data_IF_470030059245
#
_entry.id   IF_470030059245
#
_cell.length_a   1.000
_cell.length_b   1.000
_cell.length_c   1.000
_cell.angle_alpha   90.00
_cell.angle_beta   90.00
_cell.angle_gamma   90.00
#
_symmetry.space_group_name_H-M   'P 1'
#
loop_
_entity.id
_entity.type
_entity.pdbx_description
1 polymer ?
#
# COMPACT_ATOMS: atom_id res chain seq x y z
N UNK A 1 6.07 -9.86 -22.52
CA UNK A 1 7.02 -10.32 -20.81
C UNK A 1 5.66 -10.15 -19.88
N UNK A 2 5.69 -11.23 -19.04
CA UNK A 2 4.84 -11.44 -18.19
C UNK A 2 5.64 -11.86 -16.41
N UNK A 3 5.42 -11.53 -15.87
CA UNK A 3 6.23 -12.03 -14.08
C UNK A 3 4.86 -11.71 -13.20
N UNK A 4 5.34 -12.75 -12.13
CA UNK A 4 4.31 -12.80 -10.95
C UNK A 4 5.05 -13.10 -9.79
N UNK A 5 5.56 -12.95 -8.75
CA UNK A 5 6.20 -13.66 -7.94
C UNK A 5 5.18 -14.07 -7.33
N UNK A 6 5.57 -15.83 -7.78
CA UNK A 6 4.80 -17.28 -7.10
C UNK A 6 4.91 -17.42 -5.72
N UNK A 7 5.48 -16.97 -4.82
CA UNK A 7 5.89 -17.62 -3.40
C UNK A 7 5.35 -16.29 -2.33
N UNK A 8 4.41 -15.03 -3.04
CA UNK A 8 3.64 -13.82 -2.30
C UNK A 8 2.34 -14.67 -2.29
N UNK A 9 2.44 -14.31 -1.36
CA UNK A 9 0.38 -14.77 -0.88
C UNK A 9 -0.54 -13.86 -0.30
N UNK A 10 -1.45 -13.59 -1.16
CA UNK A 10 -1.99 -12.04 -0.98
C UNK A 10 -3.06 -12.51 0.58
N UNK A 11 -3.06 -11.50 1.00
CA UNK A 11 -3.69 -11.49 2.64
C UNK A 11 -4.43 -10.46 2.52
N UNK A 12 -5.81 -10.15 3.35
CA UNK A 12 -6.84 -9.11 3.22
C UNK A 12 -6.51 -8.80 4.71
N UNK A 13 -7.03 -7.84 4.92
CA UNK A 13 -6.89 -7.00 6.29
C UNK A 13 -7.70 -5.63 6.52
N UNK A 14 -7.99 -5.11 7.69
CA UNK A 14 -8.58 -4.18 7.95
C UNK A 14 -8.12 -2.44 7.59
N UNK A 15 -7.30 -1.97 7.23
CA UNK A 15 -6.42 -1.21 6.71
C UNK A 15 -4.92 -1.44 5.91
N UNK A 16 -5.77 -0.27 4.45
CA UNK A 16 -4.87 -0.77 3.27
C UNK A 16 -3.36 -0.19 3.78
N UNK A 17 -2.78 0.43 4.22
CA UNK A 17 -1.45 0.98 4.75
C UNK A 17 -0.80 -0.45 5.09
N UNK A 18 -1.37 -0.72 6.91
CA UNK A 18 -0.91 -1.91 7.74
C UNK A 18 -1.38 -3.13 7.15
N UNK A 19 -2.59 -3.77 6.43
CA UNK A 19 -2.32 -4.42 5.93
C UNK A 19 -1.41 -4.94 4.38
N UNK A 20 -0.75 -3.60 3.84
CA UNK A 20 0.10 -3.60 2.73
C UNK A 20 0.97 -4.12 3.37
N UNK A 21 1.43 -3.49 4.85
CA UNK A 21 2.68 -3.58 5.08
C UNK A 21 2.94 -5.36 5.74
N UNK A 22 1.93 -5.78 6.21
CA UNK A 22 1.96 -7.01 6.88
C UNK A 22 2.18 -8.38 5.98
N UNK A 23 1.29 -7.86 4.94
CA UNK A 23 2.21 -9.06 3.64
C UNK A 23 3.34 -8.46 3.01
N UNK A 24 4.18 -7.74 3.45
CA UNK A 24 5.40 -7.00 3.16
C UNK A 24 6.31 -7.87 3.95
N UNK A 25 5.96 -7.80 4.93
CA UNK A 25 6.51 -8.61 5.64
C UNK A 25 6.80 -10.03 6.28
N UNK A 26 5.45 -10.61 6.08
CA UNK A 26 5.10 -11.79 5.85
C UNK A 26 5.53 -12.61 4.55
N UNK A 27 5.59 -12.20 3.54
CA UNK A 27 6.96 -13.17 2.32
C UNK A 27 8.24 -12.58 2.46
N UNK A 28 9.00 -11.25 3.57
CA UNK A 28 10.22 -11.44 4.07
C UNK A 28 9.97 -12.60 5.25
N UNK A 29 8.78 -13.00 5.57
CA UNK A 29 9.17 -14.14 7.04
C UNK A 29 9.35 -13.72 8.04
N UNK A 30 8.56 -12.36 8.36
CA UNK A 30 7.84 -11.72 9.73
C UNK A 30 6.48 -11.68 9.89
N UNK A 31 6.31 -12.30 10.87
CA UNK A 31 4.80 -12.35 11.18
C UNK A 31 4.47 -10.82 12.02
N UNK A 32 4.14 -10.05 11.29
CA UNK A 32 3.86 -8.49 12.42
C UNK A 32 2.50 -8.54 12.06
N UNK A 33 1.78 -8.25 12.98
CA UNK A 33 0.09 -8.14 13.14
C UNK A 33 -0.76 -6.41 12.59
N UNK A 34 -1.62 -6.50 12.09
CA UNK A 34 -1.57 -5.04 11.87
C UNK A 34 -2.10 -4.45 13.25
N UNK A 35 -2.42 -5.20 14.33
CA UNK A 35 -2.11 -4.24 15.81
C UNK A 35 -1.03 -4.14 16.06
N UNK A 36 0.01 -5.01 15.86
CA UNK A 36 1.48 -5.08 16.46
C UNK A 36 1.59 -3.38 15.74
N UNK A 37 2.05 -3.51 14.35
CA UNK A 37 2.42 -2.39 13.63
C UNK A 37 2.22 -0.81 14.32
N UNK A 38 0.35 -1.21 14.62
CA UNK A 38 -0.28 0.25 14.92
C UNK A 38 0.54 0.28 16.31
N UNK A 39 0.35 -0.49 17.28
CA UNK A 39 0.94 -0.17 18.53
C UNK A 39 2.40 0.39 18.33
N UNK A 40 3.05 -0.42 17.64
CA UNK A 40 4.72 -0.12 17.54
C UNK A 40 5.44 1.08 16.77
N UNK A 41 4.06 1.73 16.01
CA UNK A 41 4.10 2.93 15.10
C UNK A 41 4.04 4.08 16.02
N UNK A 42 3.19 3.92 17.24
CA UNK A 42 2.08 4.90 17.96
C UNK A 42 0.99 5.45 17.14
N UNK A 43 0.80 4.08 16.05
CA UNK A 43 -0.12 4.80 15.50
C UNK A 43 -1.76 5.49 15.64
N UNK A 44 -1.75 5.43 17.35
CA UNK A 44 -3.54 6.37 17.54
C UNK A 44 -2.69 7.70 18.00
N UNK A 45 -3.90 8.43 17.25
CA UNK A 45 -3.70 9.69 16.92
C UNK A 45 -5.51 10.71 17.32
N UNK A 46 -5.26 11.78 17.38
CA UNK A 46 -6.36 12.66 17.01
C UNK A 46 -5.95 13.62 16.49
N UNK A 47 -7.19 14.75 15.46
CA UNK A 47 -6.92 15.42 14.74
C UNK A 47 -8.44 15.88 14.02
N UNK A 48 -8.58 16.79 14.28
CA UNK A 48 -10.11 17.93 13.69
C UNK A 48 -9.95 18.80 12.67
N UNK A 49 -9.90 18.69 11.78
CA UNK A 49 -9.63 19.48 10.32
C UNK A 49 -10.87 20.04 10.36
N UNK A 50 -11.19 21.43 10.43
CA UNK A 50 -12.33 22.33 10.89
C UNK A 50 -12.52 22.88 9.08
N UNK A 51 -12.85 21.93 7.83
CA UNK A 51 -12.92 22.45 6.40
C UNK A 51 -14.51 22.88 6.34
N UNK A 52 -14.66 24.01 6.23
CA UNK A 52 -16.25 24.76 5.33
C UNK A 52 -17.01 23.84 5.01
N UNK A 53 -16.39 22.69 4.45
CA UNK A 53 -17.55 22.00 3.44
C UNK A 53 -17.32 20.13 4.02
N UNK A 54 -16.37 20.08 4.62
CA UNK A 54 -16.32 18.89 4.67
C UNK A 54 -15.29 18.19 5.89
N UNK A 55 -15.92 18.71 7.21
CA UNK A 55 -15.20 18.70 8.20
C UNK A 55 -15.07 17.26 8.46
N UNK A 56 -13.31 16.61 8.98
CA UNK A 56 -12.55 15.46 9.08
C UNK A 56 -12.35 15.31 11.13
N UNK A 57 -12.66 14.34 11.34
CA UNK A 57 -11.86 13.27 12.29
C UNK A 57 -11.34 12.65 11.88
N UNK A 58 -9.64 12.52 12.10
CA UNK A 58 -8.82 11.84 11.84
C UNK A 58 -8.09 10.79 12.94
N UNK A 59 -8.36 9.52 13.36
CA UNK A 59 -8.06 9.00 14.01
C UNK A 59 -6.29 8.09 13.99
N UNK A 60 -5.87 8.77 13.36
CA UNK A 60 -4.16 8.00 13.14
C UNK A 60 -3.15 9.22 12.90
N UNK A 61 -2.03 8.76 13.44
CA UNK A 61 -0.42 9.50 13.07
C UNK A 61 -0.39 9.84 11.47
N UNK A 62 -0.31 10.57 11.68
CA UNK A 62 0.00 11.24 10.16
C UNK A 62 0.50 10.05 9.41
N UNK A 63 0.75 10.21 7.88
CA UNK A 63 0.86 9.35 6.67
C UNK A 63 2.27 9.24 6.88
N UNK A 64 3.29 8.62 6.33
CA UNK A 64 4.68 8.72 6.30
C UNK A 64 5.56 8.58 7.94
N UNK A 65 4.60 9.59 8.63
CA UNK A 65 5.07 9.22 10.23
C UNK A 65 5.06 7.86 10.72
N UNK A 66 3.80 6.91 10.45
CA UNK A 66 3.74 5.71 10.98
C UNK A 66 5.17 4.96 10.53
N UNK A 67 5.21 5.04 8.73
CA UNK A 67 5.97 4.24 7.90
C UNK A 67 7.35 4.79 9.29
N UNK A 68 8.18 6.00 9.12
CA UNK A 68 9.40 6.37 9.67
C UNK A 68 9.39 5.84 10.91
N UNK A 69 8.40 5.60 12.35
CA UNK A 69 8.22 5.43 13.53
C UNK A 69 8.82 3.72 13.56
N UNK A 70 7.87 2.92 13.04
CA UNK A 70 7.73 1.56 12.52
C UNK A 70 9.15 1.35 12.16
N UNK A 71 9.71 1.57 11.57
CA UNK A 71 11.34 1.85 10.71
C UNK A 71 12.07 2.22 11.62
N UNK A 72 12.32 2.94 12.11
CA UNK A 72 13.27 3.01 13.47
C UNK A 72 13.42 2.52 14.55
N UNK A 73 11.83 1.73 14.81
CA UNK A 73 12.05 0.54 16.04
C UNK A 73 11.46 -0.97 15.62
N UNK A 74 11.69 -0.85 14.82
CA UNK A 74 12.15 -2.35 13.91
C UNK A 74 13.79 -2.24 13.48
N UNK A 75 14.74 -1.11 13.29
CA UNK A 75 16.01 -1.30 12.73
C UNK A 75 15.45 -1.47 11.31
N UNK A 76 14.77 -0.90 10.68
CA UNK A 76 14.73 -0.95 9.02
C UNK A 76 14.34 -0.16 8.29
N UNK A 77 15.19 0.55 6.91
CA UNK A 77 14.80 0.68 5.85
C UNK A 77 13.18 1.11 5.38
N UNK A 78 12.60 1.88 4.86
CA UNK A 78 11.68 2.40 4.33
C UNK A 78 12.31 3.19 3.34
N UNK A 79 12.11 3.06 2.38
CA UNK A 79 12.32 3.89 0.58
C UNK A 79 10.98 3.86 0.25
N UNK A 80 10.32 5.47 0.16
CA UNK A 80 9.59 5.70 -0.58
C UNK A 80 10.03 6.83 -1.89
N UNK A 81 9.70 6.13 -2.44
CA UNK A 81 9.91 7.23 -4.08
C UNK A 81 8.24 7.08 -5.04
N UNK A 82 8.46 8.59 -5.49
CA UNK A 82 7.66 9.26 -5.77
C UNK A 82 8.70 9.99 -7.06
N UNK A 83 7.65 10.52 -7.95
CA UNK A 83 8.14 11.28 -9.42
C UNK A 83 7.41 11.22 -10.33
N UNK A 84 7.14 12.27 -11.53
CA UNK A 84 6.59 12.65 -12.46
C UNK A 84 6.87 12.17 -13.34
N UNK A 85 7.57 11.25 -13.59
CA UNK A 85 8.22 10.31 -15.18
C UNK A 85 7.41 9.11 -14.53
N UNK A 86 6.12 8.81 -15.29
CA UNK A 86 5.41 7.52 -15.09
C UNK A 86 6.26 6.07 -15.68
N UNK A 87 6.76 6.58 -16.64
CA UNK A 87 7.62 5.71 -17.59
C UNK A 87 8.65 5.07 -16.39
N UNK A 88 9.58 5.62 -15.93
CA UNK A 88 10.48 5.42 -15.41
C UNK A 88 9.83 4.67 -13.81
N UNK A 89 9.08 5.62 -13.31
CA UNK A 89 8.76 4.92 -11.67
C UNK A 89 8.02 2.77 -12.13
N UNK A 90 6.94 3.38 -13.15
CA UNK A 90 6.54 2.09 -13.68
C UNK A 90 8.01 0.81 -14.07
N UNK A 91 8.93 1.45 -14.84
CA UNK A 91 9.99 0.12 -15.16
C UNK A 91 10.76 0.18 -13.89
N UNK A 92 11.21 1.04 -12.65
CA UNK A 92 10.79 0.46 -11.30
C UNK A 92 10.85 -0.24 -10.47
N UNK A 93 9.40 -0.25 -10.95
CA UNK A 93 8.24 -1.32 -10.09
C UNK A 93 8.12 -2.42 -10.90
N UNK A 94 8.53 -2.74 -12.12
CA UNK A 94 8.79 -4.04 -13.22
C UNK A 94 10.25 -4.73 -12.80
N UNK A 95 11.40 -4.11 -12.20
CA UNK A 95 12.38 -3.98 -12.09
C UNK A 95 12.95 -4.81 -10.56
N UNK A 96 11.82 -4.31 -9.75
CA UNK A 96 11.73 -4.87 -8.35
C UNK A 96 11.21 -6.13 -8.53
N UNK A 97 9.70 -6.12 -9.02
CA UNK A 97 9.03 -7.04 -9.26
C UNK A 97 9.80 -8.53 -9.98
N UNK A 98 10.30 -8.40 -11.00
CA UNK A 98 11.89 -9.26 -11.88
C UNK A 98 12.61 -9.60 -10.60
N UNK A 99 12.96 -8.77 -9.89
CA UNK A 99 13.93 -9.51 -8.63
C UNK A 99 13.22 -10.19 -7.45
N UNK A 100 11.65 -10.70 -7.67
CA UNK A 100 10.76 -11.14 -6.86
C UNK A 100 10.67 -10.17 -5.68
N UNK A 101 10.85 -8.76 -5.57
CA UNK A 101 10.46 -7.65 -4.64
C UNK A 101 8.83 -7.43 -4.71
N UNK A 102 8.21 -7.53 -3.83
CA UNK A 102 7.04 -7.50 -3.85
C UNK A 102 7.11 -5.63 -3.29
N UNK A 103 5.73 -4.90 -3.71
CA UNK A 103 6.05 -3.37 -3.16
C UNK A 103 4.99 -3.11 -3.18
N UNK A 104 4.97 -1.81 -2.09
CA UNK A 104 3.87 -1.25 -1.49
C UNK A 104 3.21 0.00 -2.61
N UNK A 105 2.63 0.72 -2.85
CA UNK A 105 2.33 1.43 -4.08
C UNK A 105 1.02 2.22 -3.48
N UNK A 106 1.03 3.76 -3.66
CA UNK A 106 -0.39 4.39 -3.53
C UNK A 106 -0.90 4.33 -4.74
N UNK A 107 -2.40 4.23 -4.64
CA UNK A 107 -3.06 4.30 -6.06
C UNK A 107 -4.44 5.27 -5.62
N UNK A 108 -4.64 5.98 -6.79
CA UNK A 108 -5.95 6.24 -6.58
C UNK A 108 -7.67 5.64 -6.59
N UNK A 109 -8.41 5.79 -5.85
CA UNK A 109 -9.35 4.85 -5.65
C UNK A 109 -10.31 4.71 -7.17
N UNK A 110 -10.81 5.37 -7.07
CA UNK A 110 -11.88 5.66 -8.52
C UNK A 110 -10.98 4.90 -9.48
N UNK A 111 -9.70 4.50 -9.84
CA UNK A 111 -9.58 3.63 -11.06
C UNK A 111 -9.39 2.26 -10.91
N UNK A 112 -9.82 2.20 -9.67
CA UNK A 112 -9.75 0.38 -8.94
C UNK A 112 -11.93 0.55 -8.94
N UNK A 113 -12.14 -0.18 -10.26
CA UNK A 113 -13.58 -0.28 -10.57
C UNK A 113 -14.05 -1.28 -10.00
N UNK A 114 -13.41 -2.48 -9.03
CA UNK A 114 -13.95 -2.95 -8.14
C UNK A 114 -14.44 -2.36 -6.86
N UNK A 115 -13.98 -1.07 -6.38
CA UNK A 115 -14.47 -0.38 -5.34
C UNK A 115 -15.51 0.34 -5.55
N UNK A 116 -16.31 -0.07 -6.89
CA UNK A 116 -17.82 0.91 -6.98
C UNK A 116 -17.49 2.59 -6.90
N UNK A 117 -16.37 2.79 -6.97
CA UNK A 117 -16.74 4.33 -6.86
C UNK A 117 -16.81 5.60 -7.44
N UNK A 118 -17.38 6.45 -8.06
CA UNK A 118 -17.52 7.82 -8.59
C UNK A 118 -15.95 7.87 -8.85
N UNK A 119 -16.26 8.01 -10.07
CA UNK A 119 -14.79 8.68 -10.94
C UNK A 119 -14.32 10.01 -10.56
N UNK A 120 -15.30 10.86 -9.89
CA UNK A 120 -15.07 12.11 -9.28
C UNK A 120 -14.34 11.86 -7.60
N UNK A 121 -14.27 11.09 -7.14
CA UNK A 121 -14.34 10.39 -5.78
C UNK A 121 -12.69 10.41 -6.14
N UNK A 122 -11.97 11.13 -6.31
CA UNK A 122 -10.18 10.73 -6.50
C UNK A 122 -9.66 10.83 -4.84
N UNK A 123 -9.06 9.66 -4.48
CA UNK A 123 -8.71 9.75 -3.27
C UNK A 123 -7.05 9.14 -3.50
N UNK A 124 -5.76 9.12 -3.83
CA UNK A 124 -4.81 8.55 -3.87
C UNK A 124 -3.79 8.45 -2.81
N UNK A 125 -4.40 8.27 -1.34
CA UNK A 125 -4.12 7.66 -0.34
C UNK A 125 -4.05 5.91 -0.26
N UNK A 126 -4.86 5.52 -0.93
CA UNK A 126 -5.22 3.85 -0.51
C UNK A 126 -4.11 2.96 -1.26
N UNK A 127 -3.90 2.28 -0.48
CA UNK A 127 -2.07 1.35 -0.30
C UNK A 127 -2.83 -0.08 -0.36
N UNK A 128 -1.73 -0.84 -1.71
CA UNK A 128 -1.79 -2.05 -2.59
C UNK A 128 -0.73 -2.35 -2.66
N UNK A 129 -0.23 -4.08 -2.48
CA UNK A 129 0.66 -4.25 -2.77
C UNK A 129 0.76 -5.07 -4.61
N UNK A 130 1.31 -4.64 -5.55
CA UNK A 130 2.18 -4.89 -6.41
C UNK A 130 2.73 -5.89 -6.43
N UNK A 131 2.74 -7.54 -7.04
CA UNK A 131 3.17 -8.60 -7.14
C UNK A 131 3.59 -8.74 -8.33
N UNK A 132 2.98 -8.70 -9.55
CA UNK A 132 3.10 -9.10 -10.73
C UNK A 132 2.97 -8.28 -11.71
N UNK A 133 3.25 -8.05 -12.92
CA UNK A 133 2.92 -7.36 -14.36
C UNK A 133 2.90 -8.38 -15.83
N UNK A 134 2.56 -7.37 -16.37
CA UNK A 134 2.02 -8.16 -17.95
C UNK A 134 2.18 -6.91 -18.96
N UNK A 135 3.29 -6.92 -19.80
CA UNK A 135 3.38 -6.20 -20.69
C UNK A 135 2.54 -5.85 -21.91
N UNK A 136 2.22 -6.83 -22.76
CA UNK A 136 1.36 -7.36 -23.27
C UNK A 136 0.12 -7.07 -23.49
N UNK A 137 -0.68 -7.23 -21.93
CA UNK A 137 -2.26 -6.91 -21.48
C UNK A 137 -2.11 -5.46 -20.95
N UNK A 138 -0.77 -4.94 -20.37
CA UNK A 138 -1.08 -3.91 -19.75
C UNK A 138 -1.61 -4.09 -18.40
N UNK A 139 -1.39 -5.28 -17.90
CA UNK A 139 -1.90 -5.26 -16.43
C UNK A 139 -1.18 -5.35 -15.35
N UNK A 140 -1.73 -5.11 -14.12
CA UNK A 140 -0.85 -5.20 -12.88
C UNK A 140 -1.53 -6.45 -12.52
N UNK A 141 -1.01 -7.09 -11.49
CA UNK A 141 -1.21 -7.95 -9.87
C UNK A 141 -1.37 -7.10 -9.05
N UNK A 142 -2.15 -6.88 -8.42
CA UNK A 142 -2.39 -6.20 -6.77
C UNK A 142 -3.17 -7.14 -6.03
N UNK A 143 -2.81 -6.72 -4.55
CA UNK A 143 -3.59 -7.42 -3.24
C UNK A 143 -3.92 -6.34 -2.66
N UNK A 144 -4.94 -5.93 -2.34
CA UNK A 144 -6.01 -5.10 -1.51
C UNK A 144 -6.33 -5.13 -0.25
N UNK A 145 -6.39 -4.57 0.65
CA UNK A 145 -6.94 -4.65 1.71
C UNK A 145 -8.59 -5.58 1.99
N UNK A 146 -8.96 -5.72 1.06
CA UNK A 146 -10.35 -6.59 1.10
C UNK A 146 -10.10 -8.04 0.31
N UNK A 147 -10.47 -8.72 0.93
CA UNK A 147 -10.56 -10.57 0.67
C UNK A 147 -11.95 -10.68 -0.11
N UNK A 148 -12.43 -10.10 -1.19
CA UNK A 148 -13.22 -11.07 -2.47
C UNK A 148 -13.78 -9.54 -3.31
N UNK A 149 -12.99 -10.21 -4.31
CA UNK A 149 -13.84 -11.51 -5.43
C UNK A 149 -12.53 -11.91 -6.62
N UNK A 150 -12.39 -13.23 -6.73
CA UNK A 150 -11.94 -13.44 -7.73
C UNK A 150 -12.82 -12.99 -8.64
#
# INVERSE_FOLDING_TARGET
MQKVIRDFIPQGGKHCITNSMKQIFSYYGYLLSEEMMFGLASGLSFLYLNQSSSPMVNGRIKVFEFEKKLAARLNISIQCKSGFDYEKISQISKDMIDQNKPILIYVDMPYLSYLGLNKNSHFGGHAVVLFGYDNELERFWISDRGLSHQ
#
